data_IF_966000859719
#
_entry.id   IF_966000859719
#
_cell.length_a   1.000
_cell.length_b   1.000
_cell.length_c   1.000
_cell.angle_alpha   90.00
_cell.angle_beta   90.00
_cell.angle_gamma   90.00
#
_symmetry.space_group_name_H-M   'P 1'
#
loop_
_entity.id
_entity.type
_entity.pdbx_description
1 polymer ?
#
# COMPACT_ATOMS: atom_id res chain seq x y z
N UNK A 1 29.30 32.82 17.29
CA UNK A 1 31.08 33.48 17.17
C UNK A 1 30.68 34.61 17.06
N UNK A 2 29.78 35.59 16.21
CA UNK A 2 29.81 36.44 15.52
C UNK A 2 29.98 37.99 16.41
N UNK A 3 29.14 37.16 17.17
CA UNK A 3 29.30 38.42 18.56
C UNK A 3 30.71 39.00 19.23
N UNK A 4 31.79 38.61 18.51
CA UNK A 4 33.06 38.72 18.96
C UNK A 4 33.67 39.85 18.18
N UNK A 5 34.41 40.85 19.39
CA UNK A 5 35.06 42.06 18.70
C UNK A 5 35.91 41.66 17.97
N UNK A 6 36.67 40.15 17.98
CA UNK A 6 38.27 39.89 17.59
C UNK A 6 37.38 38.62 16.06
N UNK A 7 36.53 38.46 15.91
CA UNK A 7 36.03 38.06 15.03
C UNK A 7 36.04 38.56 13.56
N UNK A 8 36.49 39.34 13.27
CA UNK A 8 36.91 39.98 11.99
C UNK A 8 37.78 39.80 10.94
N UNK A 9 39.10 39.15 11.49
CA UNK A 9 39.92 38.84 10.36
C UNK A 9 39.80 37.34 10.29
N UNK A 10 38.30 36.73 10.90
CA UNK A 10 38.34 35.64 10.32
C UNK A 10 36.64 35.28 9.68
N UNK A 11 35.88 36.29 9.63
CA UNK A 11 34.56 36.00 9.02
C UNK A 11 34.28 35.46 8.22
N UNK A 12 35.14 35.59 6.57
CA UNK A 12 34.94 34.74 5.97
C UNK A 12 35.13 33.12 6.31
N UNK A 13 36.12 32.78 7.09
CA UNK A 13 36.20 30.93 7.66
C UNK A 13 35.08 30.99 8.38
N UNK A 14 34.54 31.99 9.39
CA UNK A 14 32.92 31.40 10.23
C UNK A 14 32.13 31.38 9.38
N UNK A 15 31.65 32.07 8.09
CA UNK A 15 30.66 31.83 7.34
C UNK A 15 30.76 30.65 6.26
N UNK A 16 32.01 30.40 6.09
CA UNK A 16 31.74 29.02 5.45
C UNK A 16 31.58 28.33 6.22
N UNK A 17 32.37 27.84 7.47
CA UNK A 17 31.62 26.92 8.37
C UNK A 17 30.44 26.83 8.72
N UNK A 18 29.77 28.00 9.00
CA UNK A 18 28.53 28.40 9.35
C UNK A 18 27.79 27.73 7.75
N UNK A 19 27.60 28.15 6.84
CA UNK A 19 27.42 27.71 5.71
C UNK A 19 27.14 25.97 5.71
N UNK A 20 28.57 25.50 5.53
CA UNK A 20 29.24 24.08 5.62
C UNK A 20 27.97 22.96 7.21
N UNK A 21 27.66 23.44 8.14
CA UNK A 21 27.02 22.87 9.06
C UNK A 21 25.57 23.03 8.95
N UNK A 22 25.40 24.14 8.74
CA UNK A 22 23.94 24.46 8.30
C UNK A 22 23.09 23.28 7.04
N UNK A 23 24.37 23.20 5.44
CA UNK A 23 23.78 22.32 4.71
C UNK A 23 24.36 20.88 5.23
N UNK A 24 24.83 20.98 6.56
CA UNK A 24 25.42 19.37 7.03
C UNK A 24 23.70 18.95 7.24
N UNK A 25 23.85 19.74 8.55
CA UNK A 25 22.05 19.84 9.36
C UNK A 25 20.84 19.57 8.60
N UNK A 26 21.13 20.16 7.42
CA UNK A 26 19.81 19.60 6.11
C UNK A 26 19.61 18.42 5.31
N UNK A 27 21.12 18.08 5.00
CA UNK A 27 21.65 16.57 4.47
C UNK A 27 21.00 15.46 5.49
N UNK A 28 21.52 15.56 6.91
CA UNK A 28 20.90 14.62 7.85
C UNK A 28 19.80 14.88 8.17
N UNK A 29 18.54 15.49 8.17
CA UNK A 29 17.43 15.19 8.33
C UNK A 29 17.02 15.08 6.96
N UNK A 30 17.02 15.37 6.14
CA UNK A 30 16.98 14.54 4.76
C UNK A 30 16.84 13.13 4.55
N UNK A 31 17.95 12.88 4.52
CA UNK A 31 18.47 11.67 5.16
C UNK A 31 17.71 10.53 5.90
N UNK A 32 17.66 10.93 6.99
CA UNK A 32 16.71 10.48 8.17
C UNK A 32 15.19 10.06 7.59
N UNK A 33 14.57 11.39 7.05
CA UNK A 33 13.24 10.89 6.67
C UNK A 33 13.54 9.85 5.49
N UNK A 34 14.38 10.14 4.27
CA UNK A 34 14.24 9.45 3.21
C UNK A 34 14.25 7.92 3.87
N UNK A 35 15.01 7.77 5.01
CA UNK A 35 15.70 6.23 5.01
C UNK A 35 14.71 5.86 5.86
N UNK A 36 13.33 6.47 6.90
CA UNK A 36 12.71 6.43 7.70
C UNK A 36 11.29 5.55 6.67
N UNK A 37 11.31 5.88 5.69
CA UNK A 37 10.15 5.96 4.28
C UNK A 37 10.77 4.91 3.54
N UNK A 38 11.55 4.77 3.24
CA UNK A 38 12.32 3.68 2.73
C UNK A 38 12.66 2.53 3.05
N UNK A 39 12.48 2.39 4.39
CA UNK A 39 12.64 1.05 5.15
C UNK A 39 10.89 0.38 5.61
N UNK A 40 10.65 1.84 5.46
CA UNK A 40 8.82 1.46 5.27
C UNK A 40 8.20 0.55 4.19
N UNK A 41 8.57 1.40 3.29
CA UNK A 41 8.13 1.48 1.91
C UNK A 41 8.42 0.21 1.14
N UNK A 42 9.92 -0.66 1.45
CA UNK A 42 10.49 -1.33 0.46
C UNK A 42 10.40 -2.69 0.71
N UNK A 43 9.90 -3.43 1.57
CA UNK A 43 9.41 -4.84 1.99
C UNK A 43 7.83 -4.48 1.40
N UNK A 44 7.32 -3.71 0.89
CA UNK A 44 5.56 -3.14 0.52
C UNK A 44 5.81 -2.99 -1.05
N UNK A 45 6.44 -2.54 -1.72
CA UNK A 45 6.72 -2.97 -2.90
C UNK A 45 7.37 -4.00 -3.47
N UNK A 46 8.68 -4.76 -2.29
CA UNK A 46 8.77 -5.67 -3.10
C UNK A 46 7.89 -6.80 -3.21
N UNK A 47 6.59 -6.93 -2.66
CA UNK A 47 5.52 -7.76 -3.16
C UNK A 47 4.93 -7.35 -4.65
N UNK A 48 5.33 -8.36 -5.47
CA UNK A 48 4.36 -8.56 -6.94
C UNK A 48 3.03 -8.16 -7.43
N UNK A 49 2.50 -8.74 -5.98
CA UNK A 49 0.93 -8.27 -6.03
C UNK A 49 0.85 -7.16 -5.74
N UNK A 50 1.44 -5.67 -4.94
CA UNK A 50 1.11 -4.81 -4.30
C UNK A 50 1.88 -3.62 -6.26
N UNK A 51 2.99 -3.94 -6.51
CA UNK A 51 3.58 -3.66 -7.58
C UNK A 51 2.63 -3.83 -8.49
N UNK A 52 1.51 -4.77 -9.26
CA UNK A 52 0.65 -4.85 -10.05
C UNK A 52 -0.49 -3.87 -9.36
N UNK A 53 -0.54 -3.53 -8.18
CA UNK A 53 -2.10 -2.60 -7.69
C UNK A 53 -1.90 -1.33 -7.87
N UNK A 54 -0.57 -0.92 -8.28
CA UNK A 54 0.31 0.17 -7.97
C UNK A 54 1.73 0.79 -8.68
N UNK A 55 1.23 0.30 -10.12
CA UNK A 55 2.25 0.64 -11.60
C UNK A 55 2.82 2.01 -10.79
N UNK A 56 2.25 3.14 -11.00
CA UNK A 56 2.86 4.34 -11.02
C UNK A 56 3.44 4.98 -9.73
N UNK A 57 3.43 4.38 -8.06
CA UNK A 57 4.02 4.48 -7.58
C UNK A 57 4.85 3.74 -7.17
N UNK A 58 4.81 1.93 -7.69
CA UNK A 58 6.03 1.25 -7.88
C UNK A 58 7.28 2.50 -8.79
N UNK A 59 7.05 2.65 -9.96
CA UNK A 59 7.75 3.30 -10.74
C UNK A 59 8.59 4.12 -9.76
N UNK A 60 7.58 5.08 -9.45
CA UNK A 60 8.39 5.99 -8.87
C UNK A 60 9.48 5.48 -7.37
N UNK A 61 9.06 4.67 -6.86
CA UNK A 61 9.73 3.61 -5.77
C UNK A 61 11.01 3.30 -6.22
N UNK A 62 10.75 2.82 -7.75
CA UNK A 62 11.81 2.10 -8.35
C UNK A 62 13.33 3.21 -8.63
N UNK A 63 12.32 4.25 -8.74
CA UNK A 63 13.61 5.19 -9.07
C UNK A 63 14.12 5.89 -7.91
N UNK A 64 13.56 5.67 -6.51
CA UNK A 64 13.69 6.26 -5.47
C UNK A 64 14.88 5.38 -5.21
N UNK A 65 14.25 4.21 -4.83
CA UNK A 65 15.30 3.02 -4.84
C UNK A 65 16.71 3.06 -5.42
N UNK A 66 16.70 3.66 -6.79
CA UNK A 66 17.80 3.46 -7.19
C UNK A 66 18.92 4.82 -6.94
N UNK A 67 18.55 5.89 -6.51
CA UNK A 67 19.09 6.74 -6.15
C UNK A 67 19.65 6.68 -4.57
N UNK A 68 18.50 6.12 -3.94
CA UNK A 68 18.84 5.44 -2.33
C UNK A 68 20.14 4.88 -2.48
N UNK A 69 19.91 3.51 -3.09
CA UNK A 69 21.35 2.32 -3.10
C UNK A 69 22.92 3.54 -3.53
N UNK A 70 22.23 3.70 -4.94
CA UNK A 70 23.71 5.16 -4.86
C UNK A 70 24.27 5.38 -4.01
N UNK A 71 23.58 6.20 -3.62
CA UNK A 71 23.86 7.55 -2.40
C UNK A 71 24.76 6.67 -1.33
N UNK A 72 24.16 5.48 -0.72
CA UNK A 72 24.32 4.60 0.05
C UNK A 72 26.10 4.18 0.28
N UNK A 73 25.76 3.54 -1.39
CA UNK A 73 27.12 3.09 -1.59
C UNK A 73 28.35 4.04 -1.71
N UNK A 74 27.96 4.93 -2.50
CA UNK A 74 28.88 6.09 -2.45
C UNK A 74 29.65 6.30 -0.94
N UNK A 75 28.12 6.52 -0.51
CA UNK A 75 29.12 6.81 1.12
C UNK A 75 29.60 5.97 2.02
N UNK A 76 29.64 4.72 1.74
CA UNK A 76 30.28 3.67 1.71
C UNK A 76 31.62 3.50 1.70
N UNK A 77 32.10 4.13 0.19
CA UNK A 77 33.43 4.45 -0.17
C UNK A 77 34.32 5.02 0.41
N UNK A 78 33.53 6.54 1.08
CA UNK A 78 34.13 7.79 1.52
C UNK A 78 32.89 7.78 3.03
N UNK A 79 33.46 7.62 3.50
CA UNK A 79 32.54 7.96 4.94
C UNK A 79 32.99 8.92 6.00
N UNK A 80 33.66 9.79 5.47
CA UNK A 80 33.83 11.07 6.01
C UNK A 80 32.58 12.46 5.94
N UNK A 81 32.12 12.38 6.79
CA UNK A 81 30.85 13.50 7.23
C UNK A 81 31.21 14.69 6.41
N UNK A 82 31.97 14.77 6.14
CA UNK A 82 32.54 16.53 5.77
C UNK A 82 32.85 16.18 4.22
N UNK A 83 32.92 15.11 3.39
CA UNK A 83 33.08 14.92 2.28
C UNK A 83 31.66 14.45 1.53
N UNK A 84 30.74 14.04 2.24
CA UNK A 84 29.64 13.63 1.80
C UNK A 84 28.85 14.83 1.95
N UNK A 85 28.94 15.33 3.10
CA UNK A 85 28.50 16.87 2.96
C UNK A 85 28.63 18.11 1.93
N UNK A 86 29.77 18.15 1.39
CA UNK A 86 30.18 18.73 0.18
C UNK A 86 29.82 18.20 -0.79
N UNK A 87 29.54 16.97 -1.14
CA UNK A 87 29.01 16.35 -2.26
C UNK A 87 27.80 17.54 -2.73
N UNK A 88 27.99 17.66 -3.94
CA UNK A 88 27.03 19.04 -5.04
C UNK A 88 25.93 17.81 -5.49
N UNK A 89 24.76 18.55 -5.16
CA UNK A 89 23.53 17.93 -6.04
C UNK A 89 22.89 16.74 -4.29
N UNK A 90 23.40 16.53 -3.54
CA UNK A 90 23.36 15.55 -2.51
C UNK A 90 22.28 15.87 -1.80
N UNK A 91 21.78 16.88 -1.45
CA UNK A 91 20.47 17.82 -0.53
C UNK A 91 19.34 17.67 -1.49
N UNK A 92 19.68 17.96 -2.90
CA UNK A 92 18.41 17.91 -3.81
C UNK A 92 18.01 16.73 -4.37
N UNK A 93 18.78 15.99 -3.81
CA UNK A 93 18.90 14.41 -4.32
C UNK A 93 17.69 14.17 -3.38
N UNK A 94 18.11 14.50 -2.24
CA UNK A 94 17.57 13.94 -0.96
C UNK A 94 15.90 14.33 -0.75
N UNK A 95 15.94 15.72 -1.20
CA UNK A 95 14.63 17.06 -0.87
C UNK A 95 13.60 16.14 -2.36
N UNK A 96 14.01 15.59 -3.42
CA UNK A 96 12.99 15.22 -4.41
C UNK A 96 12.77 13.85 -3.91
N UNK A 97 13.71 13.17 -3.75
CA UNK A 97 13.59 11.67 -3.27
C UNK A 97 12.10 11.59 -2.07
N UNK A 98 12.02 12.39 -0.86
CA UNK A 98 11.43 12.47 0.13
C UNK A 98 10.17 13.13 -0.47
N UNK A 99 9.90 14.27 -1.02
CA UNK A 99 8.91 14.34 -2.07
C UNK A 99 8.01 13.61 -3.21
N UNK A 100 8.84 12.83 -3.39
CA UNK A 100 8.43 11.25 -4.43
C UNK A 100 7.70 10.21 -3.44
N UNK A 101 8.77 10.14 -1.97
CA UNK A 101 7.70 9.20 -1.18
C UNK A 101 6.91 9.79 -0.14
N UNK A 102 6.60 11.05 -0.02
CA UNK A 102 5.42 11.43 0.29
C UNK A 102 4.29 11.25 -0.68
N UNK A 103 4.13 11.51 -1.96
CA UNK A 103 3.33 11.00 -2.90
C UNK A 103 3.20 9.53 -2.96
N UNK A 104 4.08 8.57 -2.87
CA UNK A 104 3.92 6.98 -2.95
C UNK A 104 3.00 6.96 -1.42
N UNK A 105 3.34 7.03 -0.57
CA UNK A 105 3.06 7.20 0.84
C UNK A 105 1.15 7.57 0.75
N UNK A 106 0.94 8.62 0.12
CA UNK A 106 -0.36 9.47 -0.13
C UNK A 106 -1.57 8.09 -1.17
N UNK A 107 -0.30 7.87 -2.13
CA UNK A 107 -0.93 6.60 -3.01
C UNK A 107 -1.36 5.23 -2.21
N UNK A 108 -0.51 4.79 -1.41
CA UNK A 108 -0.59 3.78 -1.30
C UNK A 108 -1.76 3.76 -0.27
N UNK A 109 -2.25 5.32 0.95
CA UNK A 109 -3.15 5.53 1.61
C UNK A 109 -4.40 5.15 1.45
N UNK A 110 -4.39 5.97 0.47
CA UNK A 110 -5.98 6.15 -1.08
C UNK A 110 -6.28 4.89 -1.67
N UNK A 111 -5.20 3.72 -1.44
CA UNK A 111 -5.19 2.51 -1.41
C UNK A 111 -5.83 1.74 -1.22
N UNK A 112 -5.20 1.56 0.36
CA UNK A 112 -5.82 1.05 1.25
C UNK A 112 -7.18 1.38 2.04
N UNK A 113 -7.65 2.73 1.57
CA UNK A 113 -8.70 3.50 2.21
C UNK A 113 -9.64 2.94 1.08
N UNK A 114 -9.51 2.78 -0.33
CA UNK A 114 -10.54 2.14 -1.44
C UNK A 114 -10.74 0.86 -0.58
N UNK A 115 -9.49 0.00 -0.21
CA UNK A 115 -10.17 -1.24 0.35
C UNK A 115 -10.99 -1.34 1.35
N UNK A 116 -10.97 -0.36 2.30
CA UNK A 116 -11.88 -0.71 3.43
C UNK A 116 -13.15 -0.58 3.23
N UNK A 117 -13.44 0.36 2.08
CA UNK A 117 -14.99 0.87 1.63
C UNK A 117 -15.17 -0.38 0.81
N UNK A 118 -14.17 -0.78 -0.38
CA UNK A 118 -15.29 -2.11 -0.70
C UNK A 118 -15.11 -3.26 0.50
N UNK A 119 -14.40 -3.25 1.90
CA UNK A 119 -14.99 -4.49 3.04
C UNK A 119 -14.96 -3.85 4.27
N UNK A 120 -15.98 -3.57 4.76
CA UNK A 120 -15.86 -2.66 6.37
C UNK A 120 -14.96 -3.20 7.32
N UNK A 121 -14.97 -3.88 7.33
CA UNK A 121 -14.44 -5.00 8.42
C UNK A 121 -12.87 -5.11 8.63
N UNK A 122 -12.00 -4.07 7.18
CA UNK A 122 -10.93 -3.78 7.18
C UNK A 122 -10.88 -2.57 7.81
N UNK A 123 -11.82 -1.91 8.82
CA UNK A 123 -11.57 -0.73 9.18
C UNK A 123 -10.79 -0.97 10.55
N UNK A 124 -10.97 -2.49 11.07
CA UNK A 124 -10.38 -3.16 12.54
C UNK A 124 -9.19 -3.24 12.12
N UNK A 125 -8.37 -3.23 10.81
CA UNK A 125 -7.07 -3.36 10.88
C UNK A 125 -6.18 -2.26 10.91
N UNK A 126 -4.96 -2.30 11.41
CA UNK A 126 -4.02 -0.94 11.17
C UNK A 126 -3.53 -1.86 9.66
N UNK A 127 -3.10 -0.22 8.96
CA UNK A 127 -2.19 -0.33 7.56
C UNK A 127 -1.61 -1.46 7.86
N UNK A 128 -0.06 -1.97 8.10
CA UNK A 128 0.13 -2.94 8.09
C UNK A 128 0.15 -3.95 7.87
N UNK A 129 -1.16 -4.43 9.01
CA UNK A 129 -1.86 -5.91 8.97
C UNK A 129 -2.62 -5.92 8.00
N UNK A 130 -3.35 -4.60 7.36
CA UNK A 130 -3.86 -4.77 5.75
C UNK A 130 -3.06 -5.42 4.30
N UNK A 131 -1.93 -4.72 4.79
CA UNK A 131 -1.30 -4.77 3.81
C UNK A 131 -0.65 -6.00 3.68
N UNK A 132 -0.69 -6.63 5.04
CA UNK A 132 0.27 -8.14 4.95
C UNK A 132 -1.14 -8.85 4.44
N UNK A 133 -1.95 -8.47 4.96
CA UNK A 133 -3.48 -9.35 4.10
C UNK A 133 -3.36 -9.26 2.54
N UNK A 134 -3.16 -7.77 2.03
CA UNK A 134 -3.33 -8.13 0.50
C UNK A 134 -2.04 -8.59 -0.47
N UNK A 135 -1.13 -8.60 0.64
CA UNK A 135 0.47 -9.19 -0.23
C UNK A 135 0.61 -10.64 0.09
N UNK A 136 -0.33 -11.01 0.40
CA UNK A 136 -0.02 -12.90 0.93
C UNK A 136 -1.81 -13.65 0.10
N UNK A 137 -1.75 -13.18 -1.23
CA UNK A 137 -2.71 -13.50 -1.81
C UNK A 137 -2.52 -15.56 -2.14
N UNK A 138 -1.91 -15.55 -1.90
CA UNK A 138 -1.42 -17.34 -1.77
C UNK A 138 -2.28 -18.42 -0.98
N UNK A 139 -2.30 -17.96 0.07
CA UNK A 139 -3.18 -18.67 1.06
C UNK A 139 -3.97 -17.89 1.85
N UNK A 140 -5.53 -17.32 1.21
CA UNK A 140 -6.68 -16.32 1.85
C UNK A 140 -7.15 -17.37 3.05
N UNK A 141 -6.66 -18.86 3.26
CA UNK A 141 -7.30 -19.11 5.19
C UNK A 141 -6.50 -18.84 5.88
N UNK A 142 -5.32 -19.08 6.11
CA UNK A 142 -4.75 -18.33 6.56
C UNK A 142 -4.79 -17.31 7.71
N UNK A 143 -5.27 -16.12 6.17
CA UNK A 143 -5.34 -14.89 7.20
C UNK A 143 -6.38 -14.41 7.42
N UNK A 144 -7.47 -14.82 6.40
CA UNK A 144 -8.97 -14.63 7.12
C UNK A 144 -9.50 -14.99 8.25
N UNK A 145 -8.98 -16.43 8.53
CA UNK A 145 -9.28 -17.26 10.03
C UNK A 145 -8.36 -16.70 11.07
N UNK A 146 -7.26 -16.20 11.08
CA UNK A 146 -6.53 -16.36 12.43
C UNK A 146 -6.74 -14.46 12.82
N UNK A 147 -6.86 -13.55 11.32
CA UNK A 147 -7.58 -12.15 11.88
C UNK A 147 -8.41 -11.43 11.77
N UNK A 148 -9.15 -12.23 11.09
CA UNK A 148 -10.53 -11.47 10.61
C UNK A 148 -12.01 -11.86 11.04
N UNK A 149 -11.61 -13.07 11.54
CA UNK A 149 -12.63 -13.93 11.82
C UNK A 149 -12.01 -15.42 13.36
N UNK A 150 -11.09 -14.89 14.15
CA UNK A 150 -11.00 -15.48 15.03
C UNK A 150 -11.49 -16.38 15.98
N UNK A 151 -12.54 -16.65 15.29
CA UNK A 151 -13.78 -17.80 16.04
C UNK A 151 -14.24 -18.31 15.03
N UNK A 152 -13.79 -18.63 14.05
CA UNK A 152 -13.98 -19.54 12.41
C UNK A 152 -12.81 -20.25 12.89
N UNK A 153 -12.97 -22.00 12.99
CA UNK A 153 -11.87 -22.26 13.17
C UNK A 153 -11.25 -23.42 11.75
N UNK A 154 -12.31 -23.82 10.66
CA UNK A 154 -12.36 -23.68 9.67
C UNK A 154 -12.88 -23.13 8.09
N UNK A 155 -11.89 -22.40 7.10
CA UNK A 155 -13.15 -21.87 6.06
C UNK A 155 -12.67 -22.79 4.59
N UNK A 156 -13.72 -23.21 4.75
CA UNK A 156 -14.00 -24.27 3.42
C UNK A 156 -14.01 -23.06 1.97
N UNK A 157 -12.83 -22.81 1.05
CA UNK A 157 -12.50 -22.36 0.01
C UNK A 157 -13.20 -23.31 -0.98
N UNK A 158 -14.88 -23.00 -1.09
CA UNK A 158 -15.50 -23.74 -2.62
C UNK A 158 -14.83 -23.43 -3.98
N UNK A 159 -14.08 -24.31 -4.17
CA UNK A 159 -13.42 -24.26 -5.78
C UNK A 159 -14.46 -24.12 -6.50
N UNK A 160 -14.33 -23.31 -7.98
CA UNK A 160 -14.94 -23.12 -8.81
C UNK A 160 -15.78 -23.99 -9.20
N UNK A 161 -15.30 -25.09 -9.95
CA UNK A 161 -15.19 -26.26 -10.24
C UNK A 161 -16.74 -27.22 -9.06
N UNK A 162 -16.47 -26.99 -7.96
CA UNK A 162 -17.23 -27.60 -7.22
C UNK A 162 -18.71 -26.76 -7.08
N UNK A 163 -18.54 -25.37 -6.96
CA UNK A 163 -19.83 -24.58 -6.98
C UNK A 163 -20.42 -24.51 -8.17
N UNK A 164 -19.95 -25.18 -9.48
CA UNK A 164 -20.45 -25.58 -10.75
C UNK A 164 -21.74 -26.80 -10.51
N UNK A 165 -20.94 -28.18 -10.06
CA UNK A 165 -21.26 -29.26 -9.74
C UNK A 165 -22.50 -29.00 -8.94
N UNK A 166 -22.60 -28.16 -8.10
CA UNK A 166 -23.62 -27.88 -6.79
C UNK A 166 -25.33 -27.03 -7.65
N UNK A 167 -24.53 -26.08 -8.65
CA UNK A 167 -25.58 -25.29 -9.47
C UNK A 167 -26.27 -26.65 -10.83
N UNK A 168 -25.19 -27.30 -11.39
CA UNK A 168 -25.60 -28.31 -11.90
C UNK A 168 -26.38 -29.53 -11.60
N UNK A 169 -26.39 -29.85 -10.14
CA UNK A 169 -27.62 -30.80 -9.39
C UNK A 169 -28.75 -30.08 -8.53
N UNK A 170 -28.71 -29.06 -8.99
CA UNK A 170 -30.02 -28.77 -8.77
C UNK A 170 -31.45 -29.24 -9.99
N UNK A 171 -32.22 -29.52 -9.57
CA UNK A 171 -33.45 -29.87 -10.59
C UNK A 171 -34.19 -28.48 -10.72
N UNK A 172 -33.91 -27.93 -11.95
CA UNK A 172 -35.60 -26.89 -12.11
C UNK A 172 -36.36 -27.01 -11.68
N UNK A 173 -37.16 -25.74 -10.91
CA UNK A 173 -38.36 -25.79 -10.12
C UNK A 173 -39.71 -26.15 -11.42
N UNK A 174 -40.04 -27.05 -10.92
CA UNK A 174 -41.29 -28.05 -11.60
C UNK A 174 -42.11 -26.57 -11.68
N UNK A 175 -42.71 -26.49 -12.84
CA UNK A 175 -43.74 -25.56 -12.92
C UNK A 175 -44.94 -25.69 -12.82
N UNK A 176 -45.38 -24.48 -11.90
CA UNK A 176 -46.86 -24.66 -11.13
C UNK A 176 -47.69 -25.24 -11.92
N UNK A 177 -48.42 -26.54 -11.89
CA UNK A 177 -49.43 -27.14 -12.56
C UNK A 177 -50.37 -25.81 -12.63
N UNK A 178 -51.13 -25.52 -13.29
CA UNK A 178 -52.02 -24.57 -13.97
C UNK A 178 -53.81 -25.58 -13.07
N UNK A 179 -53.61 -24.34 -12.40
CA UNK A 179 -55.60 -24.90 -11.91
C UNK A 179 -56.33 -25.25 -12.92
N UNK A 180 -56.77 -26.42 -12.69
CA UNK A 180 -58.07 -27.28 -13.20
C UNK A 180 -59.16 -26.09 -13.93
N UNK A 181 -59.46 -25.73 -15.03
CA UNK A 181 -60.43 -24.90 -15.54
C UNK A 181 -62.19 -25.81 -15.04
N UNK A 182 -62.72 -25.60 -14.16
CA UNK A 182 -64.26 -26.50 -14.02
C UNK A 182 -64.77 -25.96 -15.14
N UNK A 183 -65.68 -27.74 -15.88
CA UNK A 183 -65.86 -27.74 -16.65
C UNK A 183 -67.59 -27.33 -16.47
N UNK A 184 -68.06 -26.16 -16.47
CA UNK A 184 -69.60 -25.53 -16.11
C UNK A 184 -70.65 -26.62 -17.11
N UNK A 185 -71.06 -27.55 -16.61
CA UNK A 185 -71.90 -27.91 -17.37
C UNK A 185 -73.70 -27.60 -17.15
N UNK A 186 -74.01 -27.45 -18.13
CA UNK A 186 -75.33 -26.86 -18.72
C UNK A 186 -76.30 -27.56 -17.90
N UNK A 187 -77.19 -27.16 -16.99
CA UNK A 187 -78.43 -27.98 -16.34
C UNK A 187 -79.38 -28.18 -17.52
N UNK A 188 -80.00 -29.01 -18.30
CA UNK A 188 -80.82 -29.06 -18.97
C UNK A 188 -82.50 -28.94 -18.37
N UNK A 189 -83.27 -28.02 -18.42
CA UNK A 189 -84.24 -27.61 -18.12
C UNK A 189 -85.33 -28.55 -19.12
N UNK A 190 -86.29 -29.45 -18.30
CA UNK A 190 -86.95 -29.90 -18.54
C UNK A 190 -88.46 -29.44 -18.91
N UNK A 191 -89.27 -29.76 -19.74
CA UNK A 191 -90.42 -28.82 -19.96
C UNK A 191 -91.92 -29.66 -18.86
N UNK A 192 -92.85 -28.67 -18.71
CA UNK A 192 -94.37 -28.79 -18.79
C UNK A 192 -94.60 -27.64 -17.84
#
# INVERSE_FOLDING_TARGET
MHGSRYVKPFLARVDAWEHTLTSLQDIIDNWLKVQAAWLYLEPIFSSDDITRQLPTESSMFTVVNGVWIESMAETAREPAVLSVARREGLLEQLTDANEKLDVIQKGLSDYLETKRLAFPRFFFLSNDELLEILAETKDPTKVLTQRLFPNVSELQVASTASARRHAAATPPPRPHARPRASRNVPRRSSPT
#
